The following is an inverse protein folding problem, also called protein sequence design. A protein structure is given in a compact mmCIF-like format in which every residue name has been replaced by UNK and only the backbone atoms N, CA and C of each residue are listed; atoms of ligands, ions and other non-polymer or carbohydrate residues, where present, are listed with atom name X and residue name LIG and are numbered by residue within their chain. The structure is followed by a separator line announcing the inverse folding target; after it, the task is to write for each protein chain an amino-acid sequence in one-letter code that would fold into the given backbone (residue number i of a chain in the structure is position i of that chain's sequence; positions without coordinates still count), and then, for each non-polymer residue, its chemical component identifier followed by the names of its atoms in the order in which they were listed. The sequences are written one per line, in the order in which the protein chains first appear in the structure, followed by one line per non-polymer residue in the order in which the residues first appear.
data_IF_814480845565
#
_entry.id   IF_814480845565
#
_cell.length_a   1.000
_cell.length_b   1.000
_cell.length_c   1.000
_cell.angle_alpha   90.00
_cell.angle_beta   90.00
_cell.angle_gamma   90.00
#
_symmetry.space_group_name_H-M   'P 1'
#
loop_
_entity.id
_entity.type
_entity.pdbx_description
1 polymer ?
#
# COMPACT_ATOMS: atom_id res chain seq x y z
N UNK A 1 14.45 -7.02 -12.66
CA UNK A 1 13.34 -6.45 -11.61
C UNK A 1 13.79 -7.66 -10.49
N UNK A 2 13.40 -8.93 -10.43
CA UNK A 2 13.56 -10.14 -9.49
C UNK A 2 14.97 -10.00 -8.86
N UNK A 3 16.26 -9.58 -9.55
CA UNK A 3 17.29 -9.92 -8.59
C UNK A 3 16.81 -8.05 -7.58
N UNK A 4 16.62 -7.72 -8.04
CA UNK A 4 16.42 -6.18 -7.59
C UNK A 4 15.32 -6.33 -5.95
N UNK A 5 14.47 -6.86 -6.06
CA UNK A 5 13.51 -7.25 -5.23
C UNK A 5 14.38 -8.10 -4.25
N UNK A 6 15.11 -8.97 -4.63
CA UNK A 6 15.66 -9.84 -3.54
C UNK A 6 16.96 -9.52 -3.01
N UNK A 7 17.40 -8.20 -3.67
CA UNK A 7 18.73 -7.19 -2.67
C UNK A 7 17.35 -6.45 -2.16
N UNK A 8 17.12 -5.61 -2.37
CA UNK A 8 15.76 -4.94 -1.23
C UNK A 8 15.41 -5.86 -0.09
N UNK A 9 15.34 -7.11 0.28
CA UNK A 9 14.85 -8.19 1.15
C UNK A 9 16.45 -7.80 1.73
N UNK A 10 17.55 -8.53 0.99
CA UNK A 10 19.08 -8.54 1.85
C UNK A 10 18.91 -6.96 2.31
N UNK A 11 19.01 -6.29 2.19
CA UNK A 11 19.52 -5.14 2.39
C UNK A 11 18.57 -4.90 3.67
N UNK A 12 17.27 -5.36 4.21
CA UNK A 12 16.98 -5.38 5.15
C UNK A 12 14.93 -4.72 4.92
N UNK A 13 14.44 -4.67 3.69
CA UNK A 13 13.08 -4.54 3.72
C UNK A 13 12.31 -6.03 4.26
N UNK A 14 10.85 -5.31 4.90
CA UNK A 14 10.65 -6.28 5.38
C UNK A 14 9.01 -7.08 4.64
N UNK A 15 9.11 -5.94 3.78
CA UNK A 15 8.03 -6.70 2.19
C UNK A 15 8.53 -6.12 1.11
N UNK A 16 7.89 -7.02 0.19
CA UNK A 16 8.38 -6.43 -1.31
C UNK A 16 6.08 -6.17 -1.69
N UNK A 17 6.39 -4.79 -2.31
CA UNK A 17 5.06 -4.76 -2.94
C UNK A 17 5.29 -4.47 -4.27
N UNK A 18 4.04 -5.42 -5.30
CA UNK A 18 3.99 -5.05 -6.74
C UNK A 18 2.50 -4.59 -6.74
N UNK A 19 2.74 -3.52 -8.13
CA UNK A 19 1.68 -3.25 -8.77
C UNK A 19 1.52 -3.87 -9.94
N UNK A 20 0.93 -4.83 -11.03
CA UNK A 20 1.03 -5.43 -11.80
C UNK A 20 -0.31 -4.85 -12.69
N UNK A 21 -0.13 -3.78 -13.73
CA UNK A 21 -1.04 -3.00 -13.88
C UNK A 21 -1.78 -4.20 -15.38
N UNK A 22 -3.02 -3.72 -15.91
CA UNK A 22 -3.60 -4.68 -17.25
C UNK A 22 -2.77 -4.46 -17.92
N UNK A 23 -1.73 -3.40 -18.26
CA UNK A 23 -1.08 -3.16 -19.83
C UNK A 23 0.10 -3.59 -19.31
N UNK A 24 0.83 -4.34 -17.93
CA UNK A 24 2.22 -4.89 -17.90
C UNK A 24 3.17 -4.14 -18.31
N UNK A 25 3.21 -2.86 -18.18
CA UNK A 25 3.95 -1.31 -18.37
C UNK A 25 5.35 -1.74 -17.31
N UNK A 26 5.28 -1.89 -15.81
CA UNK A 26 5.72 -1.92 -15.11
C UNK A 26 6.33 -3.26 -14.14
N UNK A 27 5.32 -4.16 -14.13
CA UNK A 27 5.85 -5.72 -13.79
C UNK A 27 4.61 -5.83 -14.04
N UNK A 28 4.94 -7.29 -15.09
CA UNK A 28 4.12 -8.16 -15.64
C UNK A 28 3.83 -9.15 -14.74
N UNK A 29 2.79 -10.13 -15.24
CA UNK A 29 2.01 -10.86 -14.38
C UNK A 29 3.09 -12.53 -14.10
N UNK A 30 3.65 -12.22 -14.96
CA UNK A 30 4.88 -13.49 -15.24
C UNK A 30 5.91 -13.18 -13.85
N UNK A 31 6.28 -11.60 -13.81
CA UNK A 31 7.05 -11.33 -12.62
C UNK A 31 6.42 -11.70 -11.17
N UNK A 32 5.37 -11.73 -11.58
CA UNK A 32 4.74 -12.09 -9.49
C UNK A 32 4.74 -13.17 -9.90
N UNK A 33 4.43 -14.16 -10.84
CA UNK A 33 4.67 -15.50 -10.18
C UNK A 33 5.98 -15.79 -9.96
N UNK A 34 7.33 -15.62 -10.72
CA UNK A 34 8.68 -15.72 -10.22
C UNK A 34 8.86 -15.24 -9.06
N UNK A 35 8.23 -13.97 -8.61
CA UNK A 35 8.82 -13.29 -7.37
C UNK A 35 8.44 -14.51 -6.30
N UNK A 36 7.21 -14.91 -6.13
CA UNK A 36 6.48 -15.64 -4.66
C UNK A 36 7.49 -16.82 -4.20
N UNK A 37 8.11 -17.72 -5.23
CA UNK A 37 8.57 -18.31 -4.64
C UNK A 37 10.13 -18.08 -4.34
N UNK A 38 10.58 -16.79 -4.73
CA UNK A 38 12.28 -16.54 -3.87
C UNK A 38 11.73 -15.28 -2.96
N UNK A 39 10.59 -15.02 -2.68
CA UNK A 39 10.35 -14.32 -1.19
C UNK A 39 10.48 -14.60 -0.48
N UNK A 40 11.10 -14.50 0.98
CA UNK A 40 11.26 -14.40 2.06
C UNK A 40 10.34 -13.99 2.72
N UNK A 41 10.24 -12.24 2.60
CA UNK A 41 9.56 -11.29 3.59
C UNK A 41 7.60 -11.09 2.87
N UNK A 42 7.09 -10.50 3.69
CA UNK A 42 5.43 -10.05 3.14
C UNK A 42 5.59 -10.15 1.68
N UNK A 43 4.85 -10.81 0.63
CA UNK A 43 4.36 -9.95 -0.27
C UNK A 43 3.21 -9.66 -0.92
N UNK A 44 3.35 -8.25 -0.79
CA UNK A 44 1.92 -7.65 -1.34
C UNK A 44 1.51 -7.26 -2.51
N UNK A 45 0.52 -7.53 -3.34
CA UNK A 45 0.03 -7.15 -4.64
C UNK A 45 -0.94 -6.11 -4.44
N UNK A 46 -0.93 -5.07 -5.23
CA UNK A 46 -1.78 -4.19 -5.48
C UNK A 46 -2.15 -3.93 -7.15
N UNK A 47 -3.36 -3.58 -6.80
CA UNK A 47 -4.10 -3.56 -8.28
C UNK A 47 -5.78 -3.35 -8.24
N UNK A 48 -6.50 -3.30 -9.06
CA UNK A 48 -7.58 -3.09 -9.02
C UNK A 48 -8.30 -4.42 -9.56
N UNK A 49 -9.13 -5.06 -8.88
CA UNK A 49 -10.17 -6.76 -8.70
C UNK A 49 -10.68 -6.69 -9.83
N UNK A 50 -10.11 -6.41 -11.03
CA UNK A 50 -10.75 -7.20 -12.48
C UNK A 50 -10.44 -9.02 -12.53
N UNK A 51 -11.18 -9.37 -13.03
CA UNK A 51 -10.98 -10.88 -13.69
C UNK A 51 -9.43 -11.19 -13.91
N UNK A 52 -8.59 -10.46 -14.21
CA UNK A 52 -7.46 -11.26 -14.94
C UNK A 52 -6.45 -10.80 -13.27
N UNK A 53 -6.56 -9.84 -12.60
CA UNK A 53 -6.24 -9.27 -11.91
C UNK A 53 -6.81 -10.41 -10.54
N UNK A 54 -7.63 -11.11 -10.03
CA UNK A 54 -8.42 -11.72 -9.29
C UNK A 54 -7.39 -13.05 -9.26
N UNK A 55 -7.70 -13.87 -10.57
CA UNK A 55 -6.97 -14.72 -11.06
C UNK A 55 -5.77 -14.96 -10.81
N UNK A 56 -4.80 -13.80 -10.84
CA UNK A 56 -3.22 -13.81 -11.06
C UNK A 56 -3.21 -14.03 -8.87
N UNK A 57 -4.10 -13.24 -8.11
CA UNK A 57 -3.56 -13.52 -6.80
C UNK A 57 -4.46 -14.73 -6.61
N UNK A 58 -5.10 -15.19 -6.47
CA UNK A 58 -5.47 -16.29 -5.90
C UNK A 58 -5.00 -17.49 -7.11
N UNK A 59 -4.18 -17.66 -7.86
CA UNK A 59 -2.97 -18.13 -8.29
C UNK A 59 -1.86 -18.39 -7.09
N UNK A 60 -1.65 -17.06 -6.99
CA UNK A 60 -0.24 -16.60 -6.28
C UNK A 60 -0.08 -16.53 -4.86
N UNK A 61 -0.96 -16.46 -4.38
CA UNK A 61 -1.37 -16.30 -2.99
C UNK A 61 -0.69 -15.45 -2.04
N UNK A 62 -0.11 -14.20 -2.24
CA UNK A 62 0.75 -13.47 -1.60
C UNK A 62 0.18 -13.45 -0.11
N UNK A 63 0.82 -12.71 1.03
CA UNK A 63 0.64 -12.04 2.27
C UNK A 63 -0.71 -11.44 2.40
N UNK A 64 -0.57 -10.66 1.35
CA UNK A 64 -1.52 -9.30 1.55
C UNK A 64 -2.02 -9.07 -0.32
N UNK A 65 -2.99 -8.58 -0.48
CA UNK A 65 -3.32 -7.84 -1.53
C UNK A 65 -3.76 -6.19 -0.97
N UNK A 66 -3.65 -5.63 -2.22
CA UNK A 66 -3.86 -3.89 -1.82
C UNK A 66 -4.66 -3.87 -2.98
N UNK A 67 -6.60 -3.38 -2.52
CA UNK A 67 -6.96 -2.77 -3.47
C UNK A 67 -7.10 -1.38 -3.40
N UNK A 68 -6.98 -1.29 -5.05
CA UNK A 68 -6.65 0.06 -5.49
C UNK A 68 -8.02 0.26 -6.83
N UNK A 69 -8.54 1.52 -6.81
CA UNK A 69 -9.61 1.80 -7.97
C UNK A 69 -8.98 2.21 -9.37
N UNK A 70 -8.00 2.13 -9.07
CA UNK A 70 -7.26 2.35 -10.54
C UNK A 70 -8.03 2.00 -11.86
N UNK A 71 -8.24 2.90 -12.75
CA UNK A 71 -9.37 2.59 -14.01
C UNK A 71 -7.40 2.21 -15.17
N UNK A 72 -8.25 1.34 -16.17
CA UNK A 72 -6.80 1.01 -17.03
C UNK A 72 -6.06 2.39 -17.55
N UNK A 73 -6.18 2.85 -17.56
CA UNK A 73 -5.84 4.68 -18.43
C UNK A 73 -5.13 5.40 -17.38
N UNK A 74 -5.37 5.40 -15.88
CA UNK A 74 -4.79 6.15 -15.32
C UNK A 74 -2.84 5.61 -15.33
N UNK A 75 -2.21 6.47 -15.09
CA UNK A 75 -0.66 6.75 -15.02
C UNK A 75 -0.32 6.51 -13.83
N UNK A 76 -0.90 6.92 -12.95
CA UNK A 76 -0.52 6.48 -11.53
C UNK A 76 -2.30 6.40 -10.28
N UNK A 77 -1.86 6.01 -9.35
CA UNK A 77 -2.76 5.99 -8.23
C UNK A 77 -3.39 6.97 -8.14
N UNK A 78 -4.79 7.79 -8.19
CA UNK A 78 -5.24 9.44 -8.00
C UNK A 78 -6.37 9.23 -7.17
N UNK A 79 -6.66 7.91 -6.28
CA UNK A 79 -7.48 8.49 -5.76
C UNK A 79 -8.10 6.66 -4.69
N UNK A 80 -8.26 6.99 -3.18
CA UNK A 80 -8.69 5.98 -2.87
C UNK A 80 -10.29 5.24 -3.28
N UNK A 81 -10.82 3.85 -2.63
CA UNK A 81 -11.82 3.39 -3.23
C UNK A 81 -13.03 4.39 -1.98
N UNK A 82 -13.96 4.59 -3.09
CA UNK A 82 -15.24 5.28 -2.47
C UNK A 82 -16.04 3.95 -1.64
N UNK A 83 -15.79 3.43 -0.70
CA UNK A 83 -16.15 2.03 0.09
C UNK A 83 -17.90 2.35 0.07
N UNK A 84 -18.40 3.69 0.09
CA UNK A 84 -20.02 3.64 0.51
C UNK A 84 -20.87 3.17 -1.09
N UNK A 85 -20.18 3.59 -1.66
CA UNK A 85 -20.81 3.45 -3.50
C UNK A 85 -20.16 2.26 -4.38
N UNK A 86 -18.96 1.37 -3.92
CA UNK A 86 -18.40 0.06 -4.03
C UNK A 86 -18.75 -0.98 -2.91
N UNK A 87 -19.79 -0.35 -2.03
CA UNK A 87 -19.65 -1.38 -0.92
C UNK A 87 -20.05 -3.00 -1.04
N UNK A 88 -21.20 -3.44 -2.06
CA UNK A 88 -21.21 -4.91 -2.28
C UNK A 88 -19.94 -5.60 -3.26
N UNK A 89 -19.51 -4.40 -4.37
CA UNK A 89 -18.47 -4.94 -4.76
C UNK A 89 -17.44 -5.65 -4.07
N UNK A 90 -16.69 -4.74 -3.29
CA UNK A 90 -15.46 -5.00 -2.39
C UNK A 90 -15.78 -6.26 -1.38
N UNK A 91 -17.42 -5.94 -0.92
CA UNK A 91 -17.20 -7.17 0.01
C UNK A 91 -17.13 -8.43 -0.56
N UNK A 92 -17.76 -8.91 -1.94
CA UNK A 92 -17.60 -10.06 -2.66
C UNK A 92 -16.43 -10.03 -2.54
N UNK A 93 -15.05 -9.31 -3.39
CA UNK A 93 -13.67 -9.23 -3.68
C UNK A 93 -13.04 -9.28 -2.15
N UNK A 94 -13.32 -9.09 -1.29
CA UNK A 94 -12.34 -9.27 0.21
C UNK A 94 -12.98 -10.49 0.77
N UNK A 95 -13.83 -11.10 0.85
CA UNK A 95 -14.69 -12.11 1.23
C UNK A 95 -13.78 -13.24 0.27
N UNK A 96 -13.93 -13.14 -1.22
CA UNK A 96 -13.40 -13.75 -2.24
C UNK A 96 -11.57 -14.15 -2.08
N UNK A 97 -10.64 -12.94 -1.41
CA UNK A 97 -9.49 -13.35 -1.12
C UNK A 97 -9.02 -13.45 0.28
N UNK A 98 -10.20 -13.41 0.89
CA UNK A 98 -9.86 -13.69 2.82
C UNK A 98 -10.17 -15.47 2.31
N UNK A 99 -11.11 -16.19 1.86
CA UNK A 99 -11.16 -17.29 1.47
C UNK A 99 -10.02 -18.37 0.76
N UNK A 100 -9.19 -17.54 0.19
CA UNK A 100 -8.03 -17.65 -0.39
C UNK A 100 -6.88 -18.08 0.50
N UNK A 101 -6.91 -17.54 1.95
CA UNK A 101 -5.98 -17.00 3.22
C UNK A 101 -4.89 -15.69 3.05
N UNK A 102 -5.64 -15.10 1.88
CA UNK A 102 -4.93 -13.84 2.01
C UNK A 102 -5.20 -12.50 2.62
N UNK A 103 -4.10 -11.57 3.23
CA UNK A 103 -4.97 -10.61 4.11
C UNK A 103 -5.15 -9.75 2.93
N UNK A 104 -6.41 -8.77 3.25
CA UNK A 104 -6.67 -7.46 2.57
C UNK A 104 -6.61 -6.74 2.58
N UNK A 105 -6.19 -5.69 2.18
CA UNK A 105 -6.26 -4.08 2.46
C UNK A 105 -6.93 -3.20 1.55
N UNK A 106 -7.89 -2.30 2.14
CA UNK A 106 -8.33 -1.54 0.76
C UNK A 106 -7.51 0.05 0.86
N UNK A 107 -7.20 0.73 -0.39
CA UNK A 107 -6.58 1.40 -0.52
C UNK A 107 -7.97 2.61 -0.41
N UNK A 108 -7.40 3.87 0.61
CA UNK A 108 -8.61 4.94 0.92
C UNK A 108 -7.88 6.29 1.11
N UNK A 109 -8.79 7.42 0.53
CA UNK A 109 -8.88 8.90 1.43
C UNK A 109 -8.60 8.79 2.59
N UNK A 110 -8.33 9.89 3.35
CA UNK A 110 -8.26 9.91 4.67
C UNK A 110 -9.33 11.04 5.01
N UNK A 111 -10.25 11.28 4.14
CA UNK A 111 -11.16 12.77 3.93
C UNK A 111 -12.31 12.57 4.51
N UNK A 112 -13.04 11.11 4.54
CA UNK A 112 -13.79 10.95 4.72
C UNK A 112 -14.21 9.56 5.49
N UNK A 113 -14.23 9.78 7.31
CA UNK A 113 -14.46 8.34 7.96
C UNK A 113 -15.39 7.46 7.30
N UNK A 114 -16.79 7.55 6.96
CA UNK A 114 -17.69 7.17 6.52
C UNK A 114 -17.18 6.16 6.05
N UNK A 115 -16.48 6.61 5.03
CA UNK A 115 -15.82 5.25 4.35
C UNK A 115 -14.68 4.40 4.60
N UNK A 116 -14.06 4.74 5.95
CA UNK A 116 -13.51 3.75 6.54
C UNK A 116 -13.91 2.71 7.33
N UNK A 117 -15.44 3.23 7.98
CA UNK A 117 -15.96 2.77 8.04
C UNK A 117 -17.36 1.88 7.70
N UNK A 118 -17.53 1.81 6.11
CA UNK A 118 -18.17 1.12 5.51
C UNK A 118 -16.87 0.16 5.05
N UNK A 119 -15.63 0.52 5.04
CA UNK A 119 -14.18 -0.25 4.86
C UNK A 119 -14.27 -2.26 5.81
N UNK A 120 -14.66 -1.20 7.68
CA UNK A 120 -14.70 -2.43 8.27
C UNK A 120 -16.29 -3.65 8.22
N UNK A 121 -17.16 -2.71 7.32
CA UNK A 121 -18.10 -3.53 7.69
C UNK A 121 -18.46 -4.61 6.29
N UNK A 122 -17.52 -3.99 5.09
CA UNK A 122 -16.90 -5.07 4.14
C UNK A 122 -16.13 -5.67 4.79
N UNK A 123 -15.60 -5.78 5.44
CA UNK A 123 -15.04 -6.90 5.98
C UNK A 123 -13.28 -6.72 6.23
N UNK A 124 -12.62 -5.85 5.59
CA UNK A 124 -11.47 -5.91 5.26
C UNK A 124 -10.23 -6.23 6.32
N UNK A 125 -9.34 -6.66 6.29
CA UNK A 125 -8.29 -6.82 7.63
C UNK A 125 -7.47 -5.40 7.69
N UNK A 126 -7.13 -4.54 6.75
CA UNK A 126 -6.44 -3.25 6.67
C UNK A 126 -7.41 -2.36 5.75
N UNK A 127 -6.35 -0.87 6.13
CA UNK A 127 -6.91 -0.01 4.87
C UNK A 127 -5.52 0.94 4.57
N UNK A 128 -4.84 1.34 3.50
CA UNK A 128 -3.86 1.88 3.72
C UNK A 128 -4.84 3.38 3.10
N UNK A 129 -3.78 4.15 3.67
CA UNK A 129 -4.00 5.40 3.50
C UNK A 129 -3.30 6.32 2.18
N UNK A 130 -4.28 6.54 1.26
CA UNK A 130 -3.28 7.16 0.64
C UNK A 130 -2.73 8.38 0.92
N UNK A 131 -1.24 8.89 0.76
CA UNK A 131 -0.65 9.93 1.19
C UNK A 131 0.09 11.56 0.58
N UNK A 132 -0.77 10.77 -0.63
CA UNK A 132 0.09 12.43 -1.81
C UNK A 132 -0.16 13.85 -1.00
N UNK A 133 -1.02 13.80 -0.44
CA UNK A 133 -1.46 15.64 -0.15
C UNK A 133 -1.01 15.69 1.19
N UNK A 134 -1.03 14.78 1.88
CA UNK A 134 0.20 14.78 2.67
C UNK A 134 1.50 15.35 2.38
N UNK A 135 2.20 14.38 1.53
CA UNK A 135 3.22 14.59 0.97
C UNK A 135 3.35 15.91 0.28
N UNK A 136 2.62 16.36 -0.53
CA UNK A 136 1.83 17.39 -1.38
C UNK A 136 2.20 18.90 -0.23
N UNK A 137 1.94 18.60 0.49
CA UNK A 137 1.34 19.39 1.56
C UNK A 137 2.72 19.95 2.63
N UNK A 138 3.29 19.05 2.83
CA UNK A 138 4.39 18.57 4.18
C UNK A 138 5.15 20.23 3.98
N UNK A 139 5.75 20.62 2.90
CA UNK A 139 6.56 21.66 2.95
C UNK A 139 5.92 23.08 3.78
N UNK A 140 4.28 23.25 3.10
CA UNK A 140 3.74 24.50 3.56
C UNK A 140 3.41 24.14 4.67
N UNK A 141 3.10 23.12 5.49
CA UNK A 141 2.86 22.88 6.49
C UNK A 141 2.74 21.62 7.54
N UNK A 142 3.51 21.11 7.89
CA UNK A 142 3.40 19.22 8.11
C UNK A 142 2.20 19.09 9.43
N UNK A 143 2.35 19.77 10.06
CA UNK A 143 1.02 19.56 11.36
C UNK A 143 -0.38 19.67 10.76
N UNK A 144 -0.37 21.15 9.35
CA UNK A 144 -1.85 20.98 8.99
C UNK A 144 -1.96 19.69 7.95
N UNK A 145 -0.95 19.26 7.27
CA UNK A 145 -0.92 18.15 6.35
C UNK A 145 -1.27 16.48 6.84
N UNK A 146 -0.93 16.63 7.80
CA UNK A 146 -0.99 15.18 8.66
C UNK A 146 -2.18 15.20 8.98
N UNK A 147 -2.64 15.88 9.62
CA UNK A 147 -4.34 16.46 11.00
C UNK A 147 -5.58 15.14 10.34
N UNK A 148 -5.99 15.47 9.22
CA UNK A 148 -6.24 13.87 8.81
C UNK A 148 -6.14 12.82 8.49
N UNK A 149 -5.30 12.53 8.76
CA UNK A 149 -4.19 10.98 8.79
C UNK A 149 -4.10 10.33 9.74
N UNK A 150 -4.41 11.45 11.04
CA UNK A 150 -4.05 10.91 12.55
C UNK A 150 -5.45 10.56 12.47
N UNK A 151 -6.64 11.72 12.12
CA UNK A 151 -7.59 11.23 12.78
C UNK A 151 -8.62 10.32 11.86
N UNK A 152 -8.17 10.04 10.39
CA UNK A 152 -8.38 8.51 10.11
C UNK A 152 -7.57 7.21 10.53
N UNK A 153 -6.39 7.52 10.74
CA UNK A 153 -5.60 6.36 11.80
C UNK A 153 -6.42 5.95 12.92
N UNK A 154 -6.63 7.28 14.10
CA UNK A 154 -6.99 6.42 14.66
C UNK A 154 -8.74 6.52 14.87
N UNK A 155 -9.60 6.98 13.99
CA UNK A 155 -10.75 6.00 13.69
C UNK A 155 -10.74 4.91 13.40
N UNK A 156 -9.71 4.29 12.47
CA UNK A 156 -9.66 2.87 11.79
C UNK A 156 -8.97 1.87 13.23
N UNK A 157 -7.96 2.30 13.69
CA UNK A 157 -8.15 1.43 14.96
C UNK A 157 -8.95 1.42 15.74
N UNK A 158 -9.48 2.72 16.38
CA UNK A 158 -10.88 2.57 17.28
C UNK A 158 -11.62 1.50 16.76
N UNK A 159 -11.95 1.02 15.67
CA UNK A 159 -12.65 0.33 14.87
C UNK A 159 -11.54 -0.95 14.83
N UNK A 160 -10.59 -1.15 14.84
CA UNK A 160 -10.25 -2.52 14.62
C UNK A 160 -9.64 -2.95 13.55
N UNK A 161 -9.41 -1.78 12.53
CA UNK A 161 -8.67 -2.06 11.40
C UNK A 161 -6.83 -1.88 11.21
N UNK A 162 -5.99 -3.07 11.14
CA UNK A 162 -4.99 -2.72 10.59
C UNK A 162 -4.76 -1.48 9.61
N UNK A 163 -3.31 -0.19 10.27
CA UNK A 163 -3.14 0.32 8.70
C UNK A 163 -2.33 0.61 7.82
N UNK A 164 -2.16 0.35 6.53
CA UNK A 164 -1.06 0.84 6.13
C UNK A 164 -1.39 2.61 5.44
N UNK A 165 -0.04 2.90 4.94
CA UNK A 165 0.15 3.77 4.60
C UNK A 165 0.92 4.01 3.00
N UNK A 166 0.48 4.40 2.25
CA UNK A 166 1.67 4.49 0.94
C UNK A 166 1.50 6.07 0.25
N UNK A 167 2.07 5.62 -1.35
CA UNK A 167 2.13 6.89 -2.06
C UNK A 167 2.77 8.23 -1.35
N UNK A 168 3.78 8.60 -2.67
CA UNK A 168 4.35 9.87 -1.95
C UNK A 168 5.24 10.14 -0.71
N UNK A 169 5.30 8.92 0.24
CA UNK A 169 6.40 9.22 1.28
C UNK A 169 7.56 9.30 0.75
N UNK A 170 8.21 9.58 1.63
CA UNK A 170 9.97 10.04 1.37
C UNK A 170 10.50 10.21 2.44
N UNK A 171 12.32 10.34 2.66
CA UNK A 171 12.85 10.50 3.63
C UNK A 171 13.06 12.08 4.20
N UNK A 172 12.04 12.77 3.49
CA UNK A 172 11.84 13.75 4.27
C UNK A 172 10.54 13.95 5.38
N UNK A 173 9.63 13.07 4.82
CA UNK A 173 8.37 13.11 5.41
C UNK A 173 7.88 11.69 6.13
N UNK A 174 8.40 10.58 5.99
CA UNK A 174 8.27 9.51 6.47
C UNK A 174 8.43 9.37 8.31
N UNK A 175 9.48 10.07 8.45
CA UNK A 175 9.70 10.13 10.19
C UNK A 175 8.50 10.72 11.23
N UNK A 176 8.43 12.28 10.68
CA UNK A 176 7.09 12.80 10.87
C UNK A 176 5.45 11.96 11.05
N UNK A 177 5.19 11.86 9.82
CA UNK A 177 4.52 10.40 9.63
C UNK A 177 4.04 9.37 10.38
N UNK A 178 5.38 8.84 10.55
CA UNK A 178 4.61 7.64 11.61
C UNK A 178 4.97 7.88 13.04
N UNK A 179 5.45 9.02 13.49
CA UNK A 179 5.63 9.42 14.92
C UNK A 179 4.47 10.17 15.22
N UNK A 180 3.40 10.56 14.07
CA UNK A 180 2.13 11.10 14.38
C UNK A 180 1.25 10.03 14.54
N UNK A 181 1.38 8.64 13.90
CA UNK A 181 0.41 7.30 13.74
C UNK A 181 1.55 6.31 14.43
N UNK A 182 1.64 5.82 15.83
CA UNK A 182 2.35 5.10 16.21
C UNK A 182 1.80 3.92 15.80
N UNK A 183 0.96 3.33 15.36
CA UNK A 183 0.24 2.18 15.59
C UNK A 183 0.00 1.26 13.76
N UNK A 184 1.00 2.55 12.88
CA UNK A 184 0.83 2.42 11.48
C UNK A 184 1.69 1.10 11.52
N UNK A 185 1.02 -0.18 11.12
CA UNK A 185 1.37 -1.43 10.79
C UNK A 185 2.65 -1.56 9.83
N UNK A 186 2.39 -0.95 8.39
CA UNK A 186 3.09 -1.02 6.74
C UNK A 186 3.04 0.26 6.21
N UNK A 187 4.22 0.42 5.74
CA UNK A 187 4.70 1.77 4.70
C UNK A 187 4.88 0.66 3.99
N UNK A 188 3.93 1.69 2.30
CA UNK A 188 4.66 1.21 0.48
C UNK A 188 5.65 2.04 0.61
N UNK A 189 6.70 2.37 0.02
CA UNK A 189 7.67 3.28 -0.55
C UNK A 189 7.69 2.98 -2.09
N UNK A 190 7.67 4.14 -3.10
CA UNK A 190 8.06 3.10 -4.37
C UNK A 190 9.06 4.50 -4.88
N UNK A 191 8.17 5.52 -6.05
CA UNK A 191 9.01 6.05 -6.83
C UNK A 191 10.05 7.46 -6.11
N UNK A 192 9.67 7.67 -4.72
CA UNK A 192 11.15 8.22 -3.80
C UNK A 192 12.20 7.05 -3.54
N UNK A 193 11.95 5.97 -3.18
CA UNK A 193 13.14 4.64 -2.64
C UNK A 193 13.91 5.03 -4.29
N UNK A 194 13.05 4.50 -5.35
CA UNK A 194 13.98 4.65 -6.22
C UNK A 194 15.04 5.75 -6.69
N UNK A 195 14.27 7.03 -6.53
CA UNK A 195 15.09 8.09 -7.37
C UNK A 195 16.25 8.11 -5.78
N UNK A 196 16.10 8.38 -5.11
CA UNK A 196 17.30 8.07 -3.21
C UNK A 196 18.27 6.97 -3.84
N UNK A 197 17.42 5.72 -4.57
CA UNK A 197 18.67 4.87 -4.34
C UNK A 197 19.36 4.63 -5.86
N UNK A 198 19.23 5.81 -6.97
CA UNK A 198 20.02 6.20 -7.59
C UNK A 198 21.54 7.27 -7.69
N UNK A 199 20.97 7.80 -6.04
CA UNK A 199 22.27 8.91 -5.55
C UNK A 199 23.16 8.69 -4.44
N UNK A 200 22.36 7.36 -3.62
CA UNK A 200 22.59 7.24 -2.61
C UNK A 200 23.18 5.74 -2.30
N UNK A 201 22.60 4.93 -3.76
CA UNK A 201 22.66 3.49 -3.66
C UNK A 201 21.37 2.59 -2.67
N UNK A 202 21.21 1.69 -3.45
CA UNK A 202 19.99 0.84 -2.61
C UNK A 202 20.18 0.41 -1.36
N UNK A 203 21.37 -0.27 -0.72
CA UNK A 203 20.94 -0.47 0.45
C UNK A 203 20.96 0.42 1.64
N UNK A 204 22.24 1.20 1.44
CA UNK A 204 22.07 2.52 2.09
C UNK A 204 20.14 3.19 2.20
N UNK A 205 20.02 3.42 0.84
CA UNK A 205 18.34 3.68 0.98
C UNK A 205 17.50 3.24 1.90
N UNK A 206 17.22 2.11 1.60
CA UNK A 206 16.75 0.99 2.60
C UNK A 206 16.88 1.41 3.78
N UNK A 207 18.06 1.22 4.45
CA UNK A 207 18.31 1.45 5.71
C UNK A 207 17.97 3.05 6.48
N UNK A 208 18.55 3.76 5.36
CA UNK A 208 17.27 5.24 5.59
C UNK A 208 16.23 5.24 6.10
N UNK A 209 15.49 4.49 5.17
CA UNK A 209 13.96 4.69 5.40
C UNK A 209 13.72 3.82 6.61
N UNK A 210 14.12 2.67 6.89
CA UNK A 210 14.08 2.07 7.90
C UNK A 210 14.84 2.89 9.56
N UNK A 211 15.59 3.64 9.03
CA UNK A 211 15.80 4.36 10.37
C UNK A 211 14.27 5.45 10.68
N UNK A 212 13.81 5.67 10.00
CA UNK A 212 12.83 6.73 10.16
C UNK A 212 11.48 6.17 10.90
N UNK A 213 11.68 4.67 10.78
CA UNK A 213 10.21 3.72 11.35
C UNK A 213 10.78 3.37 13.06
N UNK A 214 12.06 3.88 13.57
CA UNK A 214 12.49 3.44 14.84
C UNK A 214 12.11 4.31 15.54
#
# INVERSE_FOLDING_TARGET
MLQFALDCERFGAQGITVHPRPDERHIRYQDVRELKPMLTTEFNIEGNPIASFTELVKEVKPAQVTLVPDAENVLTSNAGWDTITHFSFLKDKVAEFQEAGIRVSIFIDADDLRRIEKAKEIGTDRIELYTESYASGYAKGKETAVEKFVRAANYAHEIGLGINAGHDLSLENLEYFHRQIPFLDEVSIGHALISDALYLGIENTIQMYLNQLR
#
